data_IF_118592196195
#
_entry.id   IF_118592196195
#
_cell.length_a   1.000
_cell.length_b   1.000
_cell.length_c   1.000
_cell.angle_alpha   90.00
_cell.angle_beta   90.00
_cell.angle_gamma   90.00
#
_symmetry.space_group_name_H-M   'P 1'
#
loop_
_entity.id
_entity.type
_entity.pdbx_description
1 polymer ?
#
# COMPACT_ATOMS: atom_id res chain seq x y z
N UNK A 1 5.93 21.86 21.52
CA UNK A 1 4.88 21.44 21.42
C UNK A 1 4.16 20.87 22.75
N UNK A 2 3.36 21.31 23.02
CA UNK A 2 2.27 21.00 24.87
C UNK A 2 1.69 19.09 24.00
N UNK A 3 1.11 18.91 25.38
CA UNK A 3 0.75 17.85 25.09
C UNK A 3 -0.91 17.64 24.63
N UNK A 4 -1.50 18.61 24.92
CA UNK A 4 -2.60 19.45 23.93
C UNK A 4 -2.45 19.23 22.50
N UNK A 5 -1.56 20.21 22.09
CA UNK A 5 -1.49 20.60 20.72
C UNK A 5 -1.40 19.27 19.86
N UNK A 6 -0.23 18.27 20.40
CA UNK A 6 -0.25 17.42 19.84
C UNK A 6 -1.20 16.28 19.72
N UNK A 7 -2.18 16.33 20.83
CA UNK A 7 -3.30 15.60 20.93
C UNK A 7 -4.21 16.04 19.49
N UNK A 8 -4.42 17.44 19.50
CA UNK A 8 -5.43 18.30 18.69
C UNK A 8 -4.59 17.78 17.05
N UNK A 9 -3.65 17.73 17.36
CA UNK A 9 -2.88 17.48 15.64
C UNK A 9 -2.95 16.38 15.43
N UNK A 10 -3.20 14.59 16.50
CA UNK A 10 -3.58 13.87 16.07
C UNK A 10 -4.90 13.45 15.88
N UNK A 11 -5.96 14.27 16.53
CA UNK A 11 -7.21 13.92 16.13
C UNK A 11 -7.58 14.49 14.59
N UNK A 12 -6.76 16.01 14.13
CA UNK A 12 -7.18 16.09 12.65
C UNK A 12 -6.25 14.74 11.84
N UNK A 13 -5.02 14.67 12.41
CA UNK A 13 -4.86 13.89 11.72
C UNK A 13 -5.57 11.90 11.15
N UNK A 14 -6.76 11.81 12.67
CA UNK A 14 -7.17 10.67 12.26
C UNK A 14 -8.47 11.17 11.10
N UNK A 15 -8.94 12.26 11.43
CA UNK A 15 -10.33 12.91 11.05
C UNK A 15 -9.92 12.80 9.23
N UNK A 16 -9.00 13.76 8.78
CA UNK A 16 -8.08 13.84 7.39
C UNK A 16 -8.15 12.39 6.89
N UNK A 17 -7.25 11.51 7.46
CA UNK A 17 -6.87 10.32 7.25
C UNK A 17 -8.14 9.48 6.58
N UNK A 18 -8.99 9.16 8.21
CA UNK A 18 -10.13 8.43 7.33
C UNK A 18 -10.69 8.94 6.30
N UNK A 19 -11.04 10.08 5.61
CA UNK A 19 -10.92 10.47 4.62
C UNK A 19 -10.47 9.97 3.26
N UNK A 20 -9.47 10.41 3.96
CA UNK A 20 -8.18 9.70 2.36
C UNK A 20 -7.99 8.28 2.14
N UNK A 21 -8.12 7.49 3.37
CA UNK A 21 -8.53 6.19 3.05
C UNK A 21 -9.24 5.43 2.14
N UNK A 22 -10.19 6.40 2.85
CA UNK A 22 -11.70 6.18 1.90
C UNK A 22 -11.79 6.30 0.40
N UNK A 23 -11.05 7.47 0.32
CA UNK A 23 -11.04 8.14 -1.33
C UNK A 23 -9.89 6.84 -2.07
N UNK A 24 -8.85 6.71 -0.98
CA UNK A 24 -8.13 6.22 -1.84
C UNK A 24 -8.37 4.49 -1.98
N UNK A 25 -9.23 3.97 -1.20
CA UNK A 25 -9.65 2.34 -1.29
C UNK A 25 -10.82 2.85 -2.61
N UNK A 26 -11.45 3.73 -2.98
CA UNK A 26 -12.34 3.84 -3.85
C UNK A 26 -11.73 4.25 -4.95
N UNK A 27 -10.68 4.68 -5.12
CA UNK A 27 -9.83 4.84 -6.19
C UNK A 27 -9.11 3.61 -6.37
N UNK A 28 -8.35 2.88 -5.96
CA UNK A 28 -7.76 1.78 -6.22
C UNK A 28 -8.79 0.89 -6.54
N UNK A 29 -9.86 0.34 -5.88
CA UNK A 29 -11.18 -0.48 -7.16
C UNK A 29 -11.67 0.46 -8.50
N UNK A 30 -11.42 1.50 -8.92
CA UNK A 30 -11.50 2.05 -10.03
C UNK A 30 -10.63 1.61 -11.03
N UNK A 31 -9.55 1.75 -10.26
CA UNK A 31 -8.39 0.98 -10.93
C UNK A 31 -8.51 -0.35 -11.51
N UNK A 32 -8.48 -0.57 -10.72
CA UNK A 32 -8.95 -2.43 -11.93
C UNK A 32 -9.57 -2.20 -12.90
N UNK A 33 -10.49 -1.45 -13.16
CA UNK A 33 -11.59 -1.41 -14.41
C UNK A 33 -10.21 -0.18 -15.28
N UNK A 34 -9.90 0.50 -14.70
CA UNK A 34 -8.95 1.42 -15.41
C UNK A 34 -7.63 2.10 -15.43
N UNK A 35 -6.75 1.16 -15.56
CA UNK A 35 -5.47 0.47 -15.11
C UNK A 35 -4.76 1.52 -15.79
N UNK A 36 -4.64 1.91 -16.84
CA UNK A 36 -4.06 2.91 -17.63
C UNK A 36 -4.60 4.59 -17.12
N UNK A 37 -5.48 4.84 -16.45
CA UNK A 37 -5.86 6.50 -16.17
C UNK A 37 -5.23 7.24 -15.63
N UNK A 38 -4.18 7.96 -15.89
CA UNK A 38 -3.27 8.55 -15.61
C UNK A 38 -3.71 9.47 -14.75
N UNK A 39 -4.76 9.77 -14.61
CA UNK A 39 -5.50 11.00 -13.96
C UNK A 39 -5.47 10.63 -12.24
N UNK A 40 -6.65 9.23 -12.51
CA UNK A 40 -6.54 8.39 -11.37
C UNK A 40 -5.02 8.03 -10.47
N UNK A 41 -4.32 7.34 -11.20
CA UNK A 41 -3.20 7.29 -10.57
C UNK A 41 -1.81 8.21 -10.09
N UNK A 42 -2.44 9.16 -10.79
CA UNK A 42 -1.80 11.04 -9.91
C UNK A 42 -2.73 10.65 -8.38
N UNK A 43 -3.68 10.83 -8.59
CA UNK A 43 -4.88 11.20 -7.78
C UNK A 43 -4.66 10.07 -6.44
N UNK A 44 -4.87 8.39 -6.60
CA UNK A 44 -4.37 7.91 -6.20
C UNK A 44 -2.56 8.32 -5.00
N UNK A 45 -1.51 8.63 -6.10
CA UNK A 45 -0.45 8.85 -5.24
C UNK A 45 -0.23 9.77 -4.34
N UNK A 46 -1.28 10.85 -4.94
CA UNK A 46 -1.51 12.43 -4.02
C UNK A 46 -1.59 11.85 -2.48
N UNK A 47 -2.90 10.96 -2.36
CA UNK A 47 -3.13 10.67 -1.31
C UNK A 47 -2.48 10.12 -0.45
N UNK A 48 -1.76 8.82 -0.67
CA UNK A 48 -0.81 8.27 -0.27
C UNK A 48 0.19 8.98 -0.11
N UNK A 49 0.63 10.12 -0.58
CA UNK A 49 1.87 11.06 -0.39
C UNK A 49 1.16 12.09 1.07
N UNK A 50 -0.03 12.05 1.13
CA UNK A 50 -0.28 13.57 2.14
C UNK A 50 -0.48 12.36 3.57
N UNK A 51 -1.07 11.07 3.22
CA UNK A 51 -0.94 10.22 4.45
C UNK A 51 0.31 10.17 4.61
N UNK A 52 1.80 9.96 4.25
CA UNK A 52 2.99 9.37 4.89
C UNK A 52 3.32 10.90 5.55
N UNK A 53 3.21 12.33 4.49
CA UNK A 53 3.38 13.55 4.60
C UNK A 53 3.11 13.80 6.63
N UNK A 54 1.74 13.26 6.28
CA UNK A 54 1.06 13.90 7.64
C UNK A 54 1.80 12.92 8.83
N UNK A 55 1.65 11.67 8.52
CA UNK A 55 2.36 10.59 9.48
C UNK A 55 3.88 10.77 10.01
N UNK A 56 4.24 11.11 9.03
CA UNK A 56 5.89 10.98 9.18
C UNK A 56 6.08 12.62 9.88
N UNK A 57 5.19 13.47 10.35
CA UNK A 57 5.05 14.64 10.81
C UNK A 57 5.15 14.51 12.45
N UNK A 58 3.89 13.39 12.18
CA UNK A 58 3.65 12.87 13.62
C UNK A 58 4.22 12.09 13.73
N UNK A 59 5.26 11.60 13.92
CA UNK A 59 6.11 10.19 14.14
C UNK A 59 5.43 8.83 14.35
N UNK A 60 4.31 8.69 13.16
CA UNK A 60 4.19 7.43 13.87
C UNK A 60 4.38 6.67 12.71
N UNK A 61 5.46 6.10 12.73
CA UNK A 61 6.55 5.22 12.08
C UNK A 61 5.95 4.21 11.73
N UNK A 62 4.78 3.20 12.13
CA UNK A 62 4.70 2.09 10.79
C UNK A 62 3.47 2.85 10.19
N UNK A 63 2.90 4.21 10.07
CA UNK A 63 1.98 4.10 9.13
C UNK A 63 2.81 4.83 8.10
N UNK A 64 3.88 5.82 8.68
CA UNK A 64 4.73 5.59 7.67
C UNK A 64 5.38 5.29 6.68
N UNK A 65 6.21 4.44 7.13
CA UNK A 65 6.90 3.38 6.12
C UNK A 65 6.28 2.55 5.75
N UNK A 66 4.74 2.15 5.96
CA UNK A 66 3.79 1.12 4.84
C UNK A 66 3.52 2.28 3.90
N UNK A 67 3.24 3.31 3.96
CA UNK A 67 2.72 4.33 3.21
C UNK A 67 3.91 4.81 2.27
N UNK A 68 5.29 5.13 2.84
CA UNK A 68 6.45 4.91 1.95
C UNK A 68 6.69 3.83 0.80
N UNK A 69 6.41 2.72 1.13
CA UNK A 69 6.68 1.41 0.37
C UNK A 69 5.57 1.57 -1.09
N UNK A 70 4.18 2.10 0.04
CA UNK A 70 3.33 1.99 -1.28
C UNK A 70 3.39 3.31 -2.26
N UNK A 71 3.87 3.93 -1.81
CA UNK A 71 4.01 5.36 -2.51
C UNK A 71 4.57 4.93 -4.26
N UNK A 72 5.99 4.67 -3.28
CA UNK A 72 7.36 4.07 -4.21
C UNK A 72 6.72 3.29 -5.80
N UNK A 73 5.69 1.95 -5.35
CA UNK A 73 5.04 1.50 -6.10
C UNK A 73 3.84 2.15 -7.23
N UNK A 74 3.54 3.38 -6.20
CA UNK A 74 2.41 3.75 -7.26
C UNK A 74 3.23 5.19 -7.86
N UNK A 75 4.50 5.68 -7.52
CA UNK A 75 4.91 6.58 -8.37
C UNK A 75 5.69 5.91 -9.59
N UNK A 76 6.38 4.37 -9.65
CA UNK A 76 6.52 3.83 -10.51
C UNK A 76 5.38 3.51 -11.82
N UNK A 77 3.90 3.83 -11.11
CA UNK A 77 2.85 3.47 -12.36
C UNK A 77 2.68 4.39 -12.55
N UNK A 78 2.43 5.59 -12.01
CA UNK A 78 2.02 7.13 -12.68
C UNK A 78 3.12 7.56 -13.68
N UNK A 79 4.08 6.94 -13.53
CA UNK A 79 4.95 7.72 -14.83
C UNK A 79 5.32 6.21 -15.89
N UNK A 80 4.59 5.08 -15.75
CA UNK A 80 4.52 4.33 -16.80
C UNK A 80 5.46 2.90 -16.38
N UNK A 81 6.55 2.92 -15.58
CA UNK A 81 7.92 1.90 -15.51
C UNK A 81 7.30 0.45 -15.14
N UNK A 82 6.07 0.67 -14.50
CA UNK A 82 5.54 -0.46 -14.42
C UNK A 82 3.84 -0.18 -14.74
N UNK A 83 3.56 -1.20 -15.19
CA UNK A 83 1.93 -1.39 -15.71
C UNK A 83 1.38 -2.27 -14.14
N UNK A 84 -0.42 -1.85 -14.15
CA UNK A 84 -0.98 -2.20 -13.30
C UNK A 84 -1.02 -4.12 -13.42
N UNK A 85 -0.51 -4.78 -12.64
CA UNK A 85 -0.67 -6.42 -12.59
C UNK A 85 -1.68 -7.17 -12.17
N UNK A 86 -2.64 -7.81 -11.38
CA UNK A 86 -3.15 -8.21 -10.43
C UNK A 86 -2.49 -8.75 -9.35
N UNK A 87 -0.97 -9.10 -9.43
CA UNK A 87 -0.55 -9.13 -8.03
C UNK A 87 -0.03 -7.21 -7.55
N UNK A 88 0.05 -6.69 -8.62
CA UNK A 88 0.06 -5.33 -7.75
C UNK A 88 -0.98 -4.66 -7.25
N UNK A 89 -2.21 -4.95 -8.26
CA UNK A 89 -3.35 -4.68 -7.54
C UNK A 89 -3.70 -4.89 -6.03
N UNK A 90 -3.24 -6.82 -5.64
CA UNK A 90 -3.64 -7.12 -4.75
C UNK A 90 -2.92 -6.47 -3.17
N UNK A 91 -1.62 -6.29 -4.08
CA UNK A 91 -0.92 -5.87 -3.06
C UNK A 91 -1.19 -4.34 -2.22
N UNK A 92 -1.64 -3.47 -3.42
CA UNK A 92 -2.22 -2.32 -3.01
C UNK A 92 -3.28 -2.38 -2.25
N UNK A 93 -4.04 -3.29 -2.51
CA UNK A 93 -5.42 -3.31 -2.16
C UNK A 93 -5.29 -4.20 -0.17
N UNK A 94 -4.47 -5.23 -0.26
CA UNK A 94 -4.03 -5.09 1.13
C UNK A 94 -3.24 -4.18 2.00
N UNK A 95 -2.46 -3.10 1.17
CA UNK A 95 -1.99 -2.10 1.70
C UNK A 95 -2.95 -1.10 2.31
N UNK A 96 -3.87 -0.99 1.80
CA UNK A 96 -5.14 -0.42 2.31
C UNK A 96 -6.07 -0.69 3.76
N UNK A 97 -5.59 -2.36 3.49
CA UNK A 97 -6.82 -3.12 4.83
C UNK A 97 -5.78 -2.79 5.69
N UNK A 98 -4.68 -2.45 5.55
CA UNK A 98 -3.34 -2.16 6.83
C UNK A 98 -3.55 -0.85 7.04
N UNK A 99 -3.84 0.07 6.65
CA UNK A 99 -3.68 1.37 7.15
C UNK A 99 -4.70 1.42 7.63
N UNK A 100 -6.05 1.05 7.02
CA UNK A 100 -6.83 1.15 7.86
C UNK A 100 -7.27 0.48 9.37
N UNK A 101 -6.03 -0.60 9.49
CA UNK A 101 -5.70 -1.21 11.08
C UNK A 101 -5.14 -0.59 12.09
N UNK A 102 -3.91 0.44 11.21
CA UNK A 102 -3.01 0.84 11.58
C UNK A 102 -3.81 2.09 12.38
N UNK A 103 -4.82 2.76 11.26
CA UNK A 103 -5.43 4.09 11.68
C UNK A 103 -6.49 3.48 13.24
N UNK A 104 -7.15 2.71 12.83
CA UNK A 104 -7.77 2.24 13.92
C UNK A 104 -7.21 1.88 15.48
N UNK A 105 -5.97 1.33 15.52
CA UNK A 105 -4.92 1.33 16.17
C UNK A 105 -4.35 2.87 16.92
N UNK A 106 -3.94 3.71 16.66
CA UNK A 106 -3.94 4.97 16.38
C UNK A 106 -5.34 5.69 17.36
N UNK A 107 -6.15 5.56 16.64
CA UNK A 107 -7.73 5.62 17.67
C UNK A 107 -8.29 5.15 19.01
N UNK A 108 -7.60 4.30 19.01
CA UNK A 108 -7.78 3.48 20.32
C UNK A 108 -6.57 3.10 20.99
N UNK A 109 -5.78 4.04 20.91
CA UNK A 109 -4.21 4.11 21.58
C UNK A 109 -3.91 2.78 21.69
N UNK A 110 -3.74 1.85 20.49
CA UNK A 110 -2.76 0.45 20.77
C UNK A 110 -2.14 0.24 19.35
N UNK A 111 -0.63 -0.64 19.56
CA UNK A 111 0.27 -0.62 18.70
C UNK A 111 0.05 -2.08 18.56
N UNK A 112 -0.85 -2.63 17.87
CA UNK A 112 -1.14 -4.05 17.84
C UNK A 112 -0.76 -4.69 16.21
N UNK A 113 -0.97 -3.53 15.67
CA UNK A 113 -0.94 -4.28 14.10
C UNK A 113 0.66 -4.39 13.68
N UNK A 114 0.99 -5.53 13.04
CA UNK A 114 2.03 -5.76 12.51
C UNK A 114 2.07 -5.11 11.00
N UNK A 115 2.98 -4.68 10.85
CA UNK A 115 3.44 -4.22 9.11
C UNK A 115 4.59 -5.35 8.41
N UNK A 116 4.90 -6.40 9.42
CA UNK A 116 6.06 -6.96 8.48
C UNK A 116 5.93 -7.92 7.23
N UNK A 117 4.44 -8.04 7.22
CA UNK A 117 4.01 -8.61 6.16
C UNK A 117 4.06 -7.99 4.67
N UNK A 118 3.24 -7.12 4.69
CA UNK A 118 2.64 -6.13 3.96
C UNK A 118 3.88 -5.47 3.55
N UNK A 119 5.10 -4.73 4.47
CA UNK A 119 6.15 -4.24 3.89
C UNK A 119 7.46 -5.23 2.76
N UNK A 120 7.45 -6.60 3.57
CA UNK A 120 7.73 -7.45 2.96
C UNK A 120 7.44 -7.94 1.09
N UNK A 121 6.25 -7.52 1.31
CA UNK A 121 4.95 -7.72 0.03
C UNK A 121 5.54 -6.23 -0.90
N UNK A 122 5.42 -5.59 -0.40
CA UNK A 122 5.69 -3.87 -0.71
C UNK A 122 6.56 -4.03 -1.59
N UNK A 123 7.99 -4.58 -0.58
CA UNK A 123 9.63 -4.15 -1.17
C UNK A 123 9.83 -5.49 -2.60
N UNK A 124 9.07 -6.29 -2.36
CA UNK A 124 9.13 -7.35 -3.35
C UNK A 124 8.83 -6.70 -4.79
N UNK A 125 7.99 -6.08 -4.66
CA UNK A 125 7.24 -5.38 -6.00
C UNK A 125 7.66 -4.17 -6.66
N UNK A 126 8.23 -3.58 -5.33
CA UNK A 126 9.55 -2.49 -5.78
C UNK A 126 10.40 -2.97 -6.51
N UNK A 127 11.22 -3.94 -5.99
CA UNK A 127 12.14 -4.93 -7.11
C UNK A 127 11.95 -5.17 -8.04
N UNK A 128 10.91 -5.19 -8.14
CA UNK A 128 10.32 -6.02 -9.14
C UNK A 128 10.06 -7.22 -9.01
N UNK A 129 9.81 -8.09 -7.80
CA UNK A 129 9.62 -9.24 -7.81
C UNK A 129 8.11 -9.35 -7.68
N UNK A 130 7.49 -10.15 -8.22
CA UNK A 130 5.99 -10.65 -7.53
C UNK A 130 5.90 -10.85 -6.49
N UNK A 131 5.03 -10.67 -5.64
CA UNK A 131 4.60 -11.17 -4.28
C UNK A 131 3.37 -12.16 -4.71
N UNK A 132 3.83 -13.51 -4.97
CA UNK A 132 3.15 -14.60 -5.38
C UNK A 132 2.47 -15.18 -3.78
N UNK A 133 1.25 -15.30 -4.54
CA UNK A 133 0.51 -16.06 -3.26
C UNK A 133 0.99 -17.65 -3.05
N UNK A 134 0.71 -18.01 -1.98
CA UNK A 134 0.47 -19.68 -2.26
C UNK A 134 0.02 -20.52 -2.96
N UNK A 135 -1.33 -19.80 -3.59
CA UNK A 135 -1.74 -20.76 -4.51
C UNK A 135 -1.43 -20.73 -5.42
N UNK A 136 -0.73 -19.24 -5.70
CA UNK A 136 -0.08 -18.90 -7.37
C UNK A 136 1.00 -19.73 -7.30
N UNK A 137 1.86 -19.71 -6.26
CA UNK A 137 3.07 -20.77 -6.67
C UNK A 137 2.75 -22.32 -6.98
N UNK A 138 1.52 -22.48 -6.98
CA UNK A 138 1.54 -24.28 -7.66
C UNK A 138 1.48 -24.13 -8.93
N UNK A 139 0.57 -23.28 -9.85
CA UNK A 139 0.78 -23.24 -11.07
C UNK A 139 1.90 -22.36 -11.66
N UNK A 140 2.47 -21.51 -11.08
CA UNK A 140 3.64 -20.76 -11.67
C UNK A 140 4.79 -21.96 -11.56
N UNK A 141 4.83 -22.88 -11.00
CA UNK A 141 6.22 -24.21 -11.58
C UNK A 141 5.28 -24.79 -12.35
N UNK A 142 4.27 -24.52 -12.46
CA UNK A 142 4.21 -25.51 -13.12
C UNK A 142 4.29 -25.10 -14.41
N UNK A 143 4.66 -24.77 -14.04
CA UNK A 143 4.29 -24.19 -15.63
C UNK A 143 5.22 -23.93 -15.30
N UNK A 144 5.83 -24.19 -14.82
CA UNK A 144 6.03 -23.92 -14.91
C UNK A 144 6.85 -24.71 -14.42
N UNK A 145 6.43 -25.21 -14.60
CA UNK A 145 7.10 -25.43 -14.26
C UNK A 145 7.14 -25.26 -14.65
N UNK A 146 7.03 -26.27 -14.93
CA UNK A 146 7.30 -26.24 -15.80
C UNK A 146 8.29 -25.86 -15.68
N UNK A 147 7.99 -26.41 -15.54
CA UNK A 147 9.00 -25.83 -15.94
C UNK A 147 9.28 -25.96 -15.64
N UNK A 148 9.61 -26.47 -15.48
CA UNK A 148 10.03 -25.85 -15.65
C UNK A 148 10.66 -26.31 -15.70
N UNK A 149 10.32 -26.62 -15.22
CA UNK A 149 10.33 -26.93 -15.38
C UNK A 149 10.98 -26.73 -15.96
N UNK A 150 10.65 -27.51 -15.56
CA UNK A 150 11.23 -27.70 -16.14
C UNK A 150 11.85 -26.92 -16.48
N UNK A 151 11.54 -27.48 -16.68
CA UNK A 151 12.37 -26.80 -16.50
C UNK A 151 12.34 -26.52 -16.61
N UNK A 152 12.77 -27.45 -15.79
CA UNK A 152 13.38 -27.22 -15.97
C UNK A 152 13.30 -26.49 -15.88
N UNK A 153 12.74 -27.60 -15.98
CA UNK A 153 13.00 -26.40 -15.89
C UNK A 153 12.89 -26.77 -15.68
#
# INVERSE_FOLDING_TARGET
MSFEEMDDLLKDFIIESEELIEKLDQDLVELENRTDDLDLLNEIFRCAHTIKGSSSFLGLDKMSTVTHYAEEILNKLRKGDVVVTREIMDVLLEFVDVIKQLLDDIKNKKDDTSIDEIVRKLKLVNEGKVAVSSSQMKTASNQTNKKVENKAS
#
